data_IF_901429707325
#
_entry.id   IF_901429707325
#
_cell.length_a   1.000
_cell.length_b   1.000
_cell.length_c   1.000
_cell.angle_alpha   90.00
_cell.angle_beta   90.00
_cell.angle_gamma   90.00
#
_symmetry.space_group_name_H-M   'P 1'
#
loop_
_entity.id
_entity.type
_entity.pdbx_description
1 polymer ?
#
# COMPACT_ATOMS: atom_id res chain seq x y z
N UNK A 1 -21.37 -11.12 17.84
CA UNK A 1 -21.51 -10.90 19.29
C UNK A 1 -20.15 -10.54 19.99
N UNK A 2 -20.21 -9.47 20.93
CA UNK A 2 -18.78 -9.35 21.60
C UNK A 2 -18.10 -10.13 22.35
N UNK A 3 -16.79 -10.51 21.42
CA UNK A 3 -16.04 -11.88 21.62
C UNK A 3 -15.58 -11.18 23.36
N UNK A 4 -15.65 -10.08 24.33
CA UNK A 4 -15.00 -9.29 25.44
C UNK A 4 -13.69 -9.16 24.97
N UNK A 5 -12.79 -9.45 24.02
CA UNK A 5 -11.17 -9.63 23.49
C UNK A 5 -11.41 -7.97 23.41
N UNK A 6 -10.46 -7.18 23.83
CA UNK A 6 -10.31 -5.82 23.37
C UNK A 6 -9.45 -5.98 21.57
N UNK A 7 -9.91 -4.85 21.20
CA UNK A 7 -9.58 -4.99 19.95
C UNK A 7 -10.09 -5.84 18.64
N UNK A 8 -11.35 -6.41 19.08
CA UNK A 8 -12.17 -7.01 18.15
C UNK A 8 -13.10 -6.44 17.20
N UNK A 9 -14.03 -5.72 18.89
CA UNK A 9 -15.26 -5.43 18.28
C UNK A 9 -14.94 -3.76 19.06
N UNK A 10 -16.59 -3.70 18.90
CA UNK A 10 -16.41 -2.13 19.32
C UNK A 10 -15.83 -0.96 18.74
N UNK A 11 -15.61 0.06 19.64
CA UNK A 11 -14.62 1.01 19.69
C UNK A 11 -13.17 0.79 19.45
N UNK A 12 -13.26 0.07 20.54
CA UNK A 12 -10.96 -0.50 20.54
C UNK A 12 -11.25 -1.34 18.91
N UNK A 13 -11.89 -2.40 18.44
CA UNK A 13 -11.88 -3.21 16.54
C UNK A 13 -11.88 -1.60 16.31
N UNK A 14 -12.25 -0.61 16.17
CA UNK A 14 -12.48 0.69 14.92
C UNK A 14 -10.77 1.14 15.56
N UNK A 15 -10.35 1.69 16.65
CA UNK A 15 -8.86 1.85 17.15
C UNK A 15 -7.79 0.99 16.12
N UNK A 16 -8.13 -0.14 16.56
CA UNK A 16 -6.91 -1.15 16.31
C UNK A 16 -6.95 -1.00 14.35
N UNK A 17 -8.21 -1.41 14.16
CA UNK A 17 -8.64 -1.25 12.20
C UNK A 17 -8.01 0.02 11.93
N UNK A 18 -8.03 1.17 12.54
CA UNK A 18 -7.95 2.44 12.07
C UNK A 18 -5.61 2.45 11.79
N UNK A 19 -5.32 1.75 13.17
CA UNK A 19 -4.17 1.60 13.26
C UNK A 19 -3.59 0.80 11.84
N UNK A 20 -4.19 -0.30 11.41
CA UNK A 20 -3.90 -1.50 11.10
C UNK A 20 -3.88 -0.94 9.37
N UNK A 21 -4.65 -0.12 9.32
CA UNK A 21 -5.34 0.93 7.53
C UNK A 21 -4.52 1.97 7.63
N UNK A 22 -3.96 2.33 8.72
CA UNK A 22 -3.17 3.43 8.29
C UNK A 22 -1.87 2.91 7.36
N UNK A 23 -1.58 2.05 7.17
CA UNK A 23 -0.18 1.51 6.24
C UNK A 23 -1.08 1.99 4.75
N UNK A 24 -2.18 1.63 4.67
CA UNK A 24 -2.76 2.15 3.39
C UNK A 24 -2.64 4.01 2.69
N UNK A 25 -2.29 4.36 4.21
CA UNK A 25 -1.45 5.76 3.37
C UNK A 25 -0.54 5.85 3.25
N UNK A 26 0.26 5.24 3.82
CA UNK A 26 1.56 5.04 3.28
C UNK A 26 2.31 5.46 2.03
N UNK A 27 2.97 6.48 1.39
CA UNK A 27 3.35 7.21 0.19
C UNK A 27 2.74 8.71 0.07
N UNK A 28 2.26 9.16 0.87
CA UNK A 28 2.25 11.04 0.93
C UNK A 28 3.25 11.50 1.37
N UNK A 29 4.28 10.75 2.08
CA UNK A 29 5.81 11.44 2.32
C UNK A 29 6.40 11.18 1.03
N UNK A 30 6.57 10.25 0.32
CA UNK A 30 6.86 9.60 -1.12
C UNK A 30 7.00 11.61 -2.20
N UNK A 31 5.64 12.16 -1.98
CA UNK A 31 5.81 13.08 -2.27
C UNK A 31 6.60 14.70 -1.85
N UNK A 32 7.31 14.49 -0.78
CA UNK A 32 8.08 14.80 -0.07
C UNK A 32 9.56 14.81 -0.73
N UNK A 33 10.14 13.86 -1.13
CA UNK A 33 11.11 13.29 -1.69
C UNK A 33 11.51 14.00 -3.29
N UNK A 34 10.29 14.53 -3.77
CA UNK A 34 10.32 15.22 -4.85
C UNK A 34 10.32 16.34 -4.71
N UNK A 35 10.03 17.36 -3.63
CA UNK A 35 10.42 18.37 -3.44
C UNK A 35 11.41 19.13 -4.43
N UNK A 36 12.38 18.87 -4.22
CA UNK A 36 13.33 19.34 -5.70
C UNK A 36 13.23 19.81 -6.98
N UNK A 37 12.29 18.79 -7.67
CA UNK A 37 11.60 18.80 -8.82
C UNK A 37 10.48 19.65 -8.66
N UNK A 38 9.88 20.15 -7.94
CA UNK A 38 8.01 21.00 -7.80
C UNK A 38 8.48 22.11 -8.00
N UNK A 39 7.74 22.60 -9.03
CA UNK A 39 8.01 24.48 -8.93
C UNK A 39 7.35 24.77 -8.37
N UNK A 40 7.77 26.22 -7.04
CA UNK A 40 7.20 26.45 -6.11
C UNK A 40 7.16 25.64 -4.91
N UNK A 41 7.95 24.48 -4.49
CA UNK A 41 7.68 24.06 -3.70
C UNK A 41 6.99 24.33 -2.04
N UNK A 42 7.07 25.75 -2.12
CA UNK A 42 6.93 26.09 -0.25
C UNK A 42 5.08 26.42 -0.54
N UNK A 43 4.45 26.57 -1.71
CA UNK A 43 3.14 26.52 -2.01
C UNK A 43 2.69 25.43 -2.40
N UNK A 44 2.97 24.65 -3.37
CA UNK A 44 2.75 23.38 -4.39
C UNK A 44 2.87 22.01 -3.40
N UNK A 45 3.93 21.77 -2.74
CA UNK A 45 3.63 20.58 -1.74
C UNK A 45 2.84 20.46 -0.62
N UNK A 46 2.88 21.15 0.04
CA UNK A 46 1.20 21.32 0.99
C UNK A 46 0.02 20.74 0.25
N UNK A 47 0.29 21.60 -0.92
CA UNK A 47 -1.58 21.36 -1.28
C UNK A 47 -1.35 19.99 -1.90
N UNK A 48 -0.53 19.62 -2.53
CA UNK A 48 -0.34 18.62 -2.84
C UNK A 48 -0.67 17.28 -2.00
N UNK A 49 0.13 17.27 -0.95
CA UNK A 49 -0.02 16.31 0.27
C UNK A 49 -1.90 16.34 0.59
N UNK A 50 -1.86 17.41 1.08
CA UNK A 50 -3.31 17.93 1.32
C UNK A 50 -4.87 17.15 0.43
N UNK A 51 -4.38 17.53 -0.70
CA UNK A 51 -5.19 17.43 -1.44
C UNK A 51 -5.24 15.69 -1.69
N UNK A 52 -4.09 15.25 -2.19
CA UNK A 52 -3.81 13.46 -2.06
C UNK A 52 -4.28 12.45 -1.02
N UNK A 53 -4.18 13.38 -0.23
CA UNK A 53 -5.07 12.44 1.21
C UNK A 53 -6.37 12.56 1.20
N UNK A 54 -7.05 13.89 0.60
CA UNK A 54 -8.24 13.62 0.96
C UNK A 54 -8.92 13.47 -0.19
N UNK A 55 -8.66 12.92 -1.34
CA UNK A 55 -9.14 12.26 -2.73
C UNK A 55 -9.04 11.12 -2.63
N UNK A 56 -7.67 10.61 -1.83
CA UNK A 56 -7.63 8.94 -1.24
C UNK A 56 -8.30 8.71 -0.15
N UNK A 57 -8.63 9.30 0.36
CA UNK A 57 -9.54 9.41 2.01
C UNK A 57 -11.16 8.77 1.16
N UNK A 58 -11.45 10.38 0.21
CA UNK A 58 -12.91 9.79 -0.21
C UNK A 58 -12.76 8.68 -0.98
N UNK A 59 -12.11 8.46 -1.78
CA UNK A 59 -12.05 6.87 -2.73
C UNK A 59 -11.73 5.41 -1.85
N UNK A 60 -11.32 5.70 -0.80
CA UNK A 60 -11.34 4.80 0.45
C UNK A 60 -12.57 4.31 1.08
N UNK A 61 -13.30 5.73 1.13
CA UNK A 61 -14.45 5.40 1.53
C UNK A 61 -15.53 4.89 1.12
N UNK A 62 -15.63 5.28 -0.50
CA UNK A 62 -16.18 4.80 -1.11
C UNK A 62 -16.35 3.74 -1.51
N UNK A 63 -14.71 3.40 -2.15
CA UNK A 63 -14.67 1.56 -2.04
C UNK A 63 -15.34 0.61 -1.14
N UNK A 64 -14.94 1.01 0.11
CA UNK A 64 -14.89 0.35 1.61
C UNK A 64 -16.40 -0.09 1.92
N UNK A 65 -17.52 1.19 1.24
CA UNK A 65 -18.58 0.86 1.45
C UNK A 65 -19.21 0.27 -0.02
N UNK A 66 -18.62 0.13 -0.91
CA UNK A 66 -18.90 -0.97 -2.23
C UNK A 66 -18.60 -2.64 -1.78
N UNK A 67 -17.38 -2.58 -0.76
CA UNK A 67 -16.97 -3.97 -0.64
C UNK A 67 -17.90 -4.64 -0.02
N UNK A 68 -17.94 -3.72 1.23
CA UNK A 68 -19.01 -3.97 2.46
C UNK A 68 -20.73 -4.11 1.72
N UNK A 69 -21.21 -3.78 0.90
CA UNK A 69 -22.22 -3.92 -0.03
C UNK A 69 -22.67 -4.96 -0.64
N UNK A 70 -21.69 -5.09 -1.46
CA UNK A 70 -21.12 -6.68 -2.26
C UNK A 70 -20.95 -7.70 -1.43
N UNK A 71 -20.64 -8.22 -0.80
CA UNK A 71 -20.02 -9.61 0.06
C UNK A 71 -19.93 -8.95 1.58
N UNK A 72 -20.58 -9.85 2.83
CA UNK A 72 -20.56 -9.77 4.52
C UNK A 72 -19.22 -9.63 4.33
N UNK A 73 -18.53 -8.70 5.69
CA UNK A 73 -17.34 -8.45 6.19
C UNK A 73 -16.62 -10.02 6.99
N UNK A 74 -17.72 -11.03 7.02
CA UNK A 74 -17.23 -12.28 7.14
C UNK A 74 -16.31 -13.16 6.03
N UNK A 75 -17.14 -12.78 5.22
CA UNK A 75 -16.43 -13.33 3.80
C UNK A 75 -15.08 -12.96 3.39
N UNK A 76 -14.91 -12.09 3.79
CA UNK A 76 -13.41 -11.45 3.66
C UNK A 76 -12.55 -11.88 4.63
N UNK A 77 -13.07 -12.42 5.99
CA UNK A 77 -11.75 -12.71 7.04
C UNK A 77 -11.61 -14.85 7.24
N UNK A 78 -12.47 -15.28 5.79
CA UNK A 78 -12.22 -16.91 5.88
C UNK A 78 -11.21 -17.40 5.13
N UNK A 79 -10.85 -16.24 3.91
CA UNK A 79 -9.88 -16.46 2.79
C UNK A 79 -8.89 -15.66 3.34
N UNK A 80 -7.24 -16.40 3.83
CA UNK A 80 -5.98 -15.73 3.57
C UNK A 80 -5.79 -14.95 2.67
N UNK A 81 -6.78 -13.94 1.87
CA UNK A 81 -6.36 -14.06 0.28
C UNK A 81 -5.96 -12.31 -0.01
N UNK A 82 -4.99 -12.82 -0.39
CA UNK A 82 -4.26 -11.45 -1.36
C UNK A 82 -5.38 -10.68 -2.10
N UNK A 83 -6.47 -10.85 -2.76
CA UNK A 83 -7.50 -10.38 -3.27
C UNK A 83 -8.72 -9.92 -2.85
N UNK A 84 -8.88 -9.68 -1.57
CA UNK A 84 -10.46 -9.42 -1.32
C UNK A 84 -11.76 -8.66 -2.24
N UNK A 85 -11.35 -8.17 -3.14
CA UNK A 85 -11.67 -7.84 -4.44
C UNK A 85 -12.13 -8.93 -5.27
N UNK A 86 -11.28 -9.33 -5.81
CA UNK A 86 -11.75 -10.63 -6.45
C UNK A 86 -13.28 -11.32 -5.70
N UNK A 87 -12.48 -11.74 -3.96
CA UNK A 87 -13.56 -12.39 -3.55
C UNK A 87 -15.15 -11.27 -3.67
N UNK A 88 -15.17 -10.36 -3.37
CA UNK A 88 -16.10 -9.46 -3.66
C UNK A 88 -16.89 -9.58 -5.10
N UNK A 89 -16.16 -9.90 -5.86
CA UNK A 89 -16.98 -10.14 -7.46
C UNK A 89 -17.92 -11.29 -7.41
N UNK A 90 -16.51 -12.48 -7.11
CA UNK A 90 -17.06 -13.69 -7.36
C UNK A 90 -18.56 -13.52 -6.52
N UNK A 91 -18.96 -13.17 -5.68
CA UNK A 91 -19.96 -12.86 -4.65
C UNK A 91 -21.10 -12.51 -5.14
N UNK A 92 -20.89 -11.49 -6.31
CA UNK A 92 -21.86 -10.94 -7.28
C UNK A 92 -22.89 -12.08 -8.14
N UNK A 93 -22.54 -13.13 -7.84
CA UNK A 93 -23.09 -13.97 -8.83
C UNK A 93 -24.49 -14.58 -8.20
N UNK A 94 -25.47 -15.60 -8.76
CA UNK A 94 -26.40 -16.30 -8.66
C UNK A 94 -26.04 -17.19 -7.51
N UNK A 95 -26.82 -17.39 -6.17
CA UNK A 95 -26.29 -18.31 -5.41
C UNK A 95 -27.46 -19.46 -5.79
N UNK A 96 -27.19 -20.49 -5.80
CA UNK A 96 -27.95 -21.32 -5.70
C UNK A 96 -28.52 -22.30 -5.08
N UNK A 97 -29.63 -23.45 -5.03
CA UNK A 97 -30.66 -23.39 -3.78
C UNK A 97 -29.72 -24.71 -2.89
N UNK A 98 -28.05 -24.48 -3.02
CA UNK A 98 -27.33 -25.24 -2.25
C UNK A 98 -26.36 -24.16 -1.46
N UNK A 99 -26.60 -23.15 -1.59
CA UNK A 99 -25.92 -21.82 -1.10
C UNK A 99 -24.21 -21.29 -2.15
N UNK A 100 -24.17 -22.61 -3.44
CA UNK A 100 -22.86 -22.13 -4.03
C UNK A 100 -23.36 -20.85 -4.66
N UNK A 101 -22.05 -20.19 -4.99
CA UNK A 101 -22.16 -18.45 -5.85
C UNK A 101 -21.29 -18.81 -6.86
N UNK A 102 -22.37 -18.89 -7.59
CA UNK A 102 -21.51 -18.75 -9.38
C UNK A 102 -21.16 -17.46 -10.05
N UNK A 103 -19.64 -17.31 -10.21
CA UNK A 103 -19.09 -15.71 -10.29
C UNK A 103 -20.05 -15.57 -11.86
N UNK A 104 -20.81 -14.45 -11.52
CA UNK A 104 -21.93 -13.73 -12.81
C UNK A 104 -20.76 -13.57 -13.95
N UNK A 105 -19.74 -12.88 -13.68
CA UNK A 105 -18.88 -12.21 -14.10
C UNK A 105 -16.80 -12.67 -14.08
N UNK A 106 -17.00 -13.55 -14.77
CA UNK A 106 -15.57 -14.77 -14.08
C UNK A 106 -14.22 -13.67 -15.24
N UNK A 107 -14.64 -13.32 -16.52
CA UNK A 107 -13.49 -12.32 -17.22
C UNK A 107 -13.41 -10.72 -16.25
N UNK A 108 -14.54 -10.31 -15.62
CA UNK A 108 -14.33 -8.97 -14.74
C UNK A 108 -13.67 -9.58 -13.54
N UNK A 109 -13.27 -10.14 -12.75
CA UNK A 109 -12.29 -10.89 -11.67
C UNK A 109 -11.11 -11.20 -12.70
N UNK A 110 -10.74 -11.10 -13.96
CA UNK A 110 -9.64 -11.80 -14.57
C UNK A 110 -8.88 -10.35 -14.65
N UNK A 111 -9.90 -9.60 -15.58
CA UNK A 111 -9.54 -7.63 -15.50
C UNK A 111 -8.90 -7.17 -14.33
N UNK A 112 -9.95 -7.48 -13.16
CA UNK A 112 -9.32 -6.16 -12.23
C UNK A 112 -8.03 -6.76 -11.82
N UNK A 113 -7.90 -8.74 -11.64
CA UNK A 113 -6.45 -9.12 -10.82
C UNK A 113 -5.83 -8.53 -12.02
N UNK A 114 -5.22 -8.78 -13.22
CA UNK A 114 -4.60 -8.13 -14.07
C UNK A 114 -4.15 -6.60 -13.43
N UNK A 115 -5.88 -5.68 -13.15
CA UNK A 115 -4.84 -4.34 -12.86
C UNK A 115 -4.72 -4.18 -11.36
N UNK A 116 -4.93 -5.08 -10.47
CA UNK A 116 -4.16 -5.38 -9.29
C UNK A 116 -2.49 -5.33 -9.67
N UNK A 117 -2.49 -6.13 -10.36
CA UNK A 117 -0.99 -6.91 -10.98
C UNK A 117 -0.01 -5.09 -11.34
N UNK A 118 -0.47 -4.47 -12.58
CA UNK A 118 -0.52 -3.53 -12.65
C UNK A 118 0.07 -2.11 -11.78
N UNK A 119 -0.79 -1.96 -10.95
CA UNK A 119 -0.87 -1.10 -9.50
C UNK A 119 0.65 -1.10 -9.29
N UNK A 120 0.26 -2.67 -8.64
CA UNK A 120 1.53 -2.91 -7.80
C UNK A 120 2.67 -2.94 -8.68
N UNK A 121 3.03 -2.99 -9.29
CA UNK A 121 4.40 -3.05 -10.15
C UNK A 121 4.25 -1.23 -10.54
N UNK A 122 3.49 -0.26 -10.64
CA UNK A 122 3.28 1.22 -10.05
C UNK A 122 3.98 1.45 -8.67
N UNK A 123 3.01 0.72 -7.80
CA UNK A 123 3.82 1.13 -6.30
C UNK A 123 5.05 1.06 -5.81
N UNK A 124 5.61 -0.05 -6.46
CA UNK A 124 6.91 -0.60 -6.42
C UNK A 124 8.16 0.20 -6.96
N UNK A 125 7.33 0.53 -8.21
CA UNK A 125 8.61 1.25 -8.78
C UNK A 125 8.44 2.93 -8.51
N UNK A 126 7.97 3.23 -8.06
CA UNK A 126 7.38 4.78 -7.12
C UNK A 126 8.34 4.46 -5.57
N UNK A 127 7.73 3.78 -4.80
CA UNK A 127 8.67 3.18 -3.36
C UNK A 127 10.14 3.57 -3.68
N UNK A 128 10.80 2.38 -4.56
CA UNK A 128 12.06 2.13 -4.46
C UNK A 128 12.90 3.43 -4.97
N UNK A 129 11.99 4.47 -6.22
CA UNK A 129 12.58 5.71 -6.79
C UNK A 129 12.30 6.69 -5.66
N UNK A 130 11.52 6.64 -4.44
CA UNK A 130 11.69 7.63 -3.56
C UNK A 130 12.50 6.92 -2.02
N UNK A 131 13.32 5.42 -2.22
CA UNK A 131 13.85 4.91 -1.29
C UNK A 131 15.14 5.81 -1.59
N UNK A 132 15.77 5.68 -2.97
CA UNK A 132 17.02 5.77 -3.40
C UNK A 132 17.13 7.00 -3.80
N UNK A 133 16.19 7.61 -3.56
CA UNK A 133 16.42 9.52 -3.03
C UNK A 133 17.15 9.67 -2.12
N UNK A 134 15.84 9.40 -1.01
CA UNK A 134 16.74 9.35 0.29
C UNK A 134 17.80 9.11 0.83
N UNK A 135 18.49 8.10 0.01
CA UNK A 135 19.68 7.38 0.33
C UNK A 135 20.79 8.10 -0.30
N UNK A 136 20.46 8.39 -1.74
CA UNK A 136 21.25 9.66 -2.09
C UNK A 136 21.65 10.86 -1.29
N UNK A 137 20.22 11.09 -1.17
CA UNK A 137 20.32 12.31 -0.02
C UNK A 137 21.37 12.41 1.38
N UNK A 138 20.93 11.01 2.01
CA UNK A 138 21.78 10.70 3.05
C UNK A 138 23.73 10.62 2.87
N UNK A 139 23.86 9.91 1.84
CA UNK A 139 25.15 9.47 1.32
C UNK A 139 25.72 11.09 0.64
N UNK A 140 25.22 11.78 0.17
CA UNK A 140 25.80 13.47 -0.07
C UNK A 140 25.79 14.23 1.18
N UNK A 141 24.98 13.68 2.33
CA UNK A 141 25.41 14.79 3.97
C UNK A 141 26.57 13.91 4.55
N UNK A 142 27.08 12.93 3.89
CA UNK A 142 27.74 12.29 4.78
C UNK A 142 27.83 11.38 5.22
N UNK A 143 26.08 11.17 5.75
CA UNK A 143 25.73 9.95 6.59
C UNK A 143 25.94 8.21 6.08
N UNK A 144 25.84 7.75 5.08
CA UNK A 144 25.86 6.93 4.40
C UNK A 144 27.38 6.43 3.25
N UNK A 145 27.55 5.50 2.81
CA UNK A 145 28.90 5.54 2.25
C UNK A 145 28.73 6.07 0.92
N UNK A 146 29.68 6.65 0.29
CA UNK A 146 29.39 7.24 -1.08
C UNK A 146 29.09 5.93 -1.94
N UNK A 147 29.09 5.05 -1.91
CA UNK A 147 28.37 3.43 -3.16
C UNK A 147 26.84 4.15 -3.26
N UNK A 148 26.26 4.91 -2.27
CA UNK A 148 24.80 5.21 -2.74
C UNK A 148 24.45 6.72 -3.26
N UNK A 149 25.89 7.86 -3.24
CA UNK A 149 25.78 8.88 -4.07
C UNK A 149 26.08 8.68 -5.63
N UNK A 150 26.53 7.13 -6.05
CA UNK A 150 26.57 7.42 -7.30
C UNK A 150 25.79 7.05 -8.69
N UNK A 151 26.14 8.31 -9.04
CA UNK A 151 24.75 8.47 -10.00
C UNK A 151 25.12 7.67 -11.51
N UNK A 152 24.24 7.24 -12.36
CA UNK A 152 24.31 6.64 -13.61
C UNK A 152 24.64 7.73 -14.53
N UNK A 153 25.88 7.69 -15.67
CA UNK A 153 25.73 8.71 -16.44
C UNK A 153 24.83 9.00 -17.34
N UNK A 154 24.66 8.00 -17.80
CA UNK A 154 23.32 8.07 -18.77
C UNK A 154 21.99 7.96 -18.32
N UNK A 155 21.19 7.56 -17.51
CA UNK A 155 20.17 7.88 -16.84
C UNK A 155 19.53 8.44 -15.76
N UNK A 156 21.31 9.47 -14.92
CA UNK A 156 21.37 10.17 -13.98
C UNK A 156 20.30 10.03 -12.65
N UNK A 157 20.06 8.49 -12.38
CA UNK A 157 19.41 8.06 -11.31
C UNK A 157 21.24 6.91 -10.81
N UNK A 158 19.99 6.46 -9.34
CA UNK A 158 21.26 5.97 -8.20
C UNK A 158 21.17 4.64 -8.95
N UNK A 159 21.37 4.07 -9.47
CA UNK A 159 21.43 2.68 -10.48
C UNK A 159 21.32 1.88 -9.13
N UNK A 160 23.44 2.16 -8.68
CA UNK A 160 23.61 0.77 -7.93
C UNK A 160 22.65 0.82 -6.17
N UNK A 161 21.90 1.73 -6.33
CA UNK A 161 21.01 1.81 -5.02
C UNK A 161 19.67 1.59 -5.25
N UNK A 162 19.47 1.31 -6.38
CA UNK A 162 17.86 0.68 -6.65
C UNK A 162 18.28 -0.98 -7.09
N UNK A 163 19.34 -1.27 -7.60
CA UNK A 163 19.64 -2.94 -7.70
C UNK A 163 20.02 -3.45 -6.33
N UNK A 164 20.61 -2.79 -5.55
CA UNK A 164 20.59 -3.41 -4.02
C UNK A 164 19.68 -3.19 -3.24
N UNK A 165 18.70 -2.48 -3.45
CA UNK A 165 17.53 -2.42 -3.02
C UNK A 165 16.52 -3.66 -3.29
N UNK A 166 16.61 -3.47 -4.65
CA UNK A 166 15.81 -4.87 -5.07
C UNK A 166 16.13 -6.20 -4.76
N UNK A 167 17.41 -6.24 -5.15
CA UNK A 167 17.87 -7.51 -4.35
C UNK A 167 17.20 -7.73 -2.65
N UNK A 168 17.73 -6.69 -1.62
CA UNK A 168 17.50 -7.10 -0.75
C UNK A 168 15.80 -7.22 -0.28
N UNK A 169 14.84 -6.29 -1.31
CA UNK A 169 13.41 -6.26 -1.03
C UNK A 169 13.23 -8.06 -1.94
N UNK A 170 13.62 -8.36 -2.93
CA UNK A 170 13.34 -9.53 -3.20
C UNK A 170 13.17 -10.83 -2.58
N UNK A 171 14.75 -10.61 -1.89
CA UNK A 171 15.32 -11.61 -0.83
C UNK A 171 13.73 -11.57 0.34
N UNK A 172 13.48 -10.62 1.15
CA UNK A 172 13.31 -10.23 2.01
C UNK A 172 11.52 -10.57 1.84
N UNK A 173 10.57 -10.52 0.69
CA UNK A 173 9.60 -10.69 0.31
C UNK A 173 9.59 -12.21 -0.19
N UNK A 174 10.24 -13.07 -0.38
CA UNK A 174 10.54 -14.55 -0.10
C UNK A 174 9.99 -15.28 0.94
N UNK A 175 10.97 -14.64 1.80
CA UNK A 175 11.28 -15.05 3.45
C UNK A 175 9.88 -14.53 4.17
N UNK A 176 9.17 -13.08 4.25
CA UNK A 176 8.54 -12.59 4.86
C UNK A 176 7.24 -12.71 4.30
N UNK A 177 6.34 -13.32 5.33
CA UNK A 177 4.77 -13.04 5.03
C UNK A 177 4.06 -12.19 4.49
N UNK A 178 3.77 -11.25 3.71
CA UNK A 178 3.45 -10.32 3.70
C UNK A 178 2.24 -9.27 4.67
N UNK A 179 1.72 -10.06 5.65
CA UNK A 179 1.36 -10.41 7.01
C UNK A 179 2.28 -9.24 8.03
N UNK A 180 2.98 -10.12 8.24
CA UNK A 180 4.25 -9.48 9.16
C UNK A 180 5.02 -8.33 8.97
N UNK A 181 5.23 -8.45 7.31
CA UNK A 181 5.78 -6.99 6.93
C UNK A 181 4.49 -5.96 6.98
N UNK A 182 3.52 -5.94 6.81
CA UNK A 182 2.57 -4.91 6.94
C UNK A 182 2.92 -4.20 8.02
N UNK A 183 2.35 -5.28 9.19
CA UNK A 183 2.36 -4.74 10.67
C UNK A 183 3.88 -4.50 10.72
N UNK A 184 4.97 -5.06 10.62
CA UNK A 184 6.04 -4.08 10.70
C UNK A 184 6.47 -2.60 10.29
N UNK A 185 5.69 -2.31 9.20
CA UNK A 185 5.84 -0.94 8.55
C UNK A 185 4.64 -0.13 9.64
N UNK A 186 3.82 -0.65 9.26
CA UNK A 186 2.56 0.05 10.48
C UNK A 186 3.22 0.44 11.56
N UNK A 187 3.48 -0.29 12.28
CA UNK A 187 4.16 0.36 13.65
C UNK A 187 5.77 1.14 13.56
N UNK A 188 6.28 0.51 12.54
CA UNK A 188 7.85 1.80 12.40
C UNK A 188 7.09 2.98 12.10
N UNK A 189 5.70 3.31 11.57
CA UNK A 189 5.85 4.50 10.91
C UNK A 189 4.95 5.27 11.34
N UNK A 190 4.12 4.64 12.64
CA UNK A 190 3.71 5.32 13.68
C UNK A 190 4.41 5.90 14.63
N UNK A 191 5.43 4.92 15.23
CA UNK A 191 6.88 5.24 15.83
C UNK A 191 7.40 6.42 15.14
N UNK A 192 7.88 6.65 14.00
CA UNK A 192 8.45 7.61 12.84
C UNK A 192 7.63 9.07 13.20
N UNK A 193 5.95 8.85 13.37
CA UNK A 193 5.38 10.11 13.47
C UNK A 193 5.20 10.66 14.75
N UNK A 194 5.50 9.92 15.62
CA UNK A 194 5.52 10.31 17.34
C UNK A 194 6.43 10.78 18.07
#
# INVERSE_FOLDING_TARGET
ANTGVLGEFGMSGVFRGAAVVFFAFLGFDAVSTAAQETKNPKKNMPIGILMSLLVCTILYILFAHVMTGVAHYTDFAGQQGIAPVAVAIDHMGPTDAAGVITPAYPWLNRAIVMAILFGYCSVIMVTLLGQSRVFFSMSRDGLLPPFFSKVHPKYRTPAHSNLLFMVIVSVMAAFIPARVAGEMVSIGTLFAFT
#
